data_IF_581516629469
#
_entry.id   IF_581516629469
#
_cell.length_a   1.000
_cell.length_b   1.000
_cell.length_c   1.000
_cell.angle_alpha   90.00
_cell.angle_beta   90.00
_cell.angle_gamma   90.00
#
_symmetry.space_group_name_H-M   'P 1'
#
loop_
_entity.id
_entity.type
_entity.pdbx_description
1 polymer ?
#
# COMPACT_ATOMS: atom_id res chain seq x y z
N UNK A 1 19.57 18.88 -10.58
CA UNK A 1 18.86 18.54 -9.32
C UNK A 1 17.75 17.77 -10.14
N UNK A 2 17.94 16.41 -10.00
CA UNK A 2 16.37 16.20 -9.75
C UNK A 2 15.44 16.68 -8.68
N UNK A 3 14.53 17.29 -9.18
CA UNK A 3 13.40 17.64 -8.70
C UNK A 3 12.61 17.00 -7.34
N UNK A 4 12.94 17.25 -6.03
CA UNK A 4 12.67 15.86 -5.08
C UNK A 4 10.75 16.74 -4.72
N UNK A 5 9.69 16.26 -4.91
CA UNK A 5 8.50 16.40 -4.62
C UNK A 5 8.15 16.48 -2.91
N UNK A 6 7.88 18.07 -2.43
CA UNK A 6 7.64 17.58 -1.18
C UNK A 6 6.75 16.74 -0.60
N UNK A 7 7.00 16.29 0.95
CA UNK A 7 6.55 15.83 1.46
C UNK A 7 4.78 15.60 1.82
N UNK A 8 3.87 15.25 1.07
CA UNK A 8 2.61 15.56 1.58
C UNK A 8 2.23 15.48 3.36
N UNK A 9 1.45 15.98 3.25
CA UNK A 9 0.89 17.05 4.61
C UNK A 9 0.92 15.90 5.44
N UNK A 10 -0.19 15.23 5.34
CA UNK A 10 -0.81 13.34 5.28
C UNK A 10 0.05 12.61 5.96
N UNK A 11 1.33 12.75 5.14
CA UNK A 11 2.45 11.56 5.50
C UNK A 11 3.05 12.12 6.63
N UNK A 12 3.48 13.40 7.20
CA UNK A 12 3.92 14.17 8.18
C UNK A 12 3.80 13.01 9.54
N UNK A 13 2.65 12.64 10.16
CA UNK A 13 2.14 12.33 11.19
C UNK A 13 2.81 10.69 11.77
N UNK A 14 3.08 10.22 9.96
CA UNK A 14 4.23 8.87 10.50
C UNK A 14 5.69 9.24 10.32
N UNK A 15 6.30 10.65 9.93
CA UNK A 15 7.45 11.33 10.02
C UNK A 15 8.00 11.21 11.94
N UNK A 16 9.03 10.99 12.26
CA UNK A 16 10.01 10.58 13.56
C UNK A 16 10.59 12.29 13.31
N UNK A 17 11.24 12.46 14.59
CA UNK A 17 12.21 12.78 14.90
C UNK A 17 13.41 12.16 15.07
N UNK A 18 14.60 11.74 14.40
CA UNK A 18 15.95 11.23 14.71
C UNK A 18 16.22 11.97 15.98
N UNK A 19 16.60 11.65 17.03
CA UNK A 19 17.62 12.01 18.16
C UNK A 19 18.98 11.43 18.05
N UNK A 20 19.94 12.17 17.90
CA UNK A 20 21.21 11.53 17.95
C UNK A 20 21.76 11.35 18.87
N UNK A 21 21.40 12.07 19.79
CA UNK A 21 21.95 11.90 21.55
C UNK A 21 21.53 10.78 22.20
N UNK A 22 20.62 9.68 21.81
CA UNK A 22 20.05 8.56 22.24
C UNK A 22 20.74 7.42 21.95
N UNK A 23 21.85 7.64 20.26
CA UNK A 23 22.86 6.53 20.64
C UNK A 23 23.65 6.45 21.19
N UNK A 24 24.55 5.29 21.88
CA UNK A 24 25.80 5.13 22.93
C UNK A 24 26.50 5.19 22.30
N UNK A 25 27.89 5.16 22.85
CA UNK A 25 28.57 4.45 22.27
C UNK A 25 29.16 3.23 21.43
N UNK A 26 28.19 2.63 22.44
CA UNK A 26 28.18 0.77 22.04
C UNK A 26 27.28 0.63 20.74
N UNK A 27 26.12 1.37 20.59
CA UNK A 27 25.47 2.02 19.37
C UNK A 27 26.40 1.94 18.04
N UNK A 28 27.42 2.68 18.04
CA UNK A 28 28.06 2.94 17.23
C UNK A 28 29.44 2.23 17.41
N UNK A 29 29.25 1.54 17.54
CA UNK A 29 30.27 0.46 18.16
C UNK A 29 29.90 -0.84 17.29
N UNK A 30 28.81 -1.03 17.79
CA UNK A 30 27.80 -2.19 17.04
C UNK A 30 28.06 -2.06 15.44
N UNK A 31 27.23 -1.10 14.90
CA UNK A 31 27.42 -0.46 13.54
C UNK A 31 28.31 -0.37 12.93
N UNK A 32 29.63 -0.07 13.63
CA UNK A 32 30.78 -0.21 12.86
C UNK A 32 31.66 -1.47 12.78
N UNK A 33 31.14 -2.42 13.93
CA UNK A 33 31.68 -3.73 13.54
C UNK A 33 30.34 -4.25 12.58
N UNK A 34 29.02 -4.66 12.38
CA UNK A 34 28.29 -4.75 11.38
C UNK A 34 29.14 -3.93 10.05
N UNK A 35 29.44 -2.88 9.63
CA UNK A 35 29.55 -2.78 8.22
C UNK A 35 31.28 -2.93 7.83
N UNK A 36 32.02 -2.90 8.77
CA UNK A 36 33.52 -3.60 8.59
C UNK A 36 33.55 -5.08 8.62
N UNK A 37 32.54 -5.91 9.05
CA UNK A 37 33.08 -7.36 8.87
C UNK A 37 32.38 -7.69 7.70
N UNK A 38 31.42 -7.06 7.21
CA UNK A 38 30.58 -7.36 5.80
C UNK A 38 31.52 -6.44 4.71
N UNK A 39 32.20 -5.86 4.99
CA UNK A 39 32.84 -4.95 3.77
C UNK A 39 33.63 -5.91 2.77
N UNK A 40 33.79 -6.50 3.84
CA UNK A 40 35.54 -7.58 2.85
C UNK A 40 34.56 -8.42 2.19
N UNK A 41 33.57 -9.33 2.35
CA UNK A 41 32.50 -10.01 1.90
C UNK A 41 31.75 -9.29 0.76
N UNK A 42 31.49 -8.20 1.01
CA UNK A 42 30.49 -7.70 -0.17
C UNK A 42 31.19 -7.42 -1.65
N UNK A 43 32.61 -6.98 -0.95
CA UNK A 43 33.48 -6.62 -2.49
C UNK A 43 33.42 -7.69 -3.66
N UNK A 44 33.12 -9.11 -3.28
CA UNK A 44 33.25 -9.59 -4.32
C UNK A 44 31.67 -10.50 -4.35
N UNK A 45 31.03 -10.00 -3.64
CA UNK A 45 29.41 -10.81 -3.12
C UNK A 45 27.90 -9.98 -3.69
N UNK A 46 28.42 -8.64 -3.42
CA UNK A 46 27.70 -7.69 -3.34
C UNK A 46 27.40 -7.06 -4.90
N UNK A 47 26.38 -6.12 -5.38
CA UNK A 47 26.39 -5.97 -6.66
C UNK A 47 27.06 -4.72 -6.58
N UNK A 48 27.97 -4.17 -7.38
CA UNK A 48 29.01 -3.32 -8.02
C UNK A 48 28.45 -2.18 -7.19
N UNK A 49 27.15 -1.49 -7.25
CA UNK A 49 27.22 -0.17 -6.79
C UNK A 49 26.95 -0.32 -5.12
N UNK A 50 26.89 -1.38 -4.64
CA UNK A 50 25.82 -1.28 -2.92
C UNK A 50 27.81 -0.56 -2.08
N UNK A 51 28.85 -1.17 -2.36
CA UNK A 51 30.07 -0.25 -1.67
C UNK A 51 30.19 1.18 -2.17
N UNK A 52 29.84 1.46 -3.07
CA UNK A 52 30.07 3.06 -3.56
C UNK A 52 29.04 4.06 -2.68
N UNK A 53 27.26 3.10 -2.97
CA UNK A 53 26.39 3.18 -2.38
C UNK A 53 26.09 3.83 -1.75
N UNK A 54 26.85 3.21 -0.08
CA UNK A 54 27.18 2.97 0.75
C UNK A 54 27.60 4.87 1.40
N UNK A 55 28.87 5.39 0.64
CA UNK A 55 29.50 6.78 0.45
C UNK A 55 28.05 7.86 -0.13
N UNK A 56 27.97 7.30 -0.84
CA UNK A 56 26.64 8.00 -1.81
C UNK A 56 25.78 8.61 -1.03
N UNK A 57 25.28 7.61 -0.01
CA UNK A 57 24.16 7.99 0.39
C UNK A 57 24.47 8.70 2.00
N UNK A 58 25.37 9.10 1.98
CA UNK A 58 25.66 9.57 3.79
C UNK A 58 26.14 8.28 4.47
N UNK A 59 26.20 7.46 4.03
CA UNK A 59 26.39 6.28 5.24
C UNK A 59 28.38 5.94 5.09
N UNK A 60 28.66 6.04 6.89
CA UNK A 60 30.10 6.02 7.13
C UNK A 60 29.84 4.70 7.97
N UNK A 61 30.87 3.83 7.59
CA UNK A 61 31.56 2.92 8.48
C UNK A 61 31.75 3.16 10.25
N UNK A 62 31.90 4.31 10.05
CA UNK A 62 32.68 5.16 11.66
C UNK A 62 31.37 5.21 12.45
N UNK A 63 30.34 5.22 11.94
CA UNK A 63 28.75 6.21 13.26
C UNK A 63 28.14 5.77 12.14
N UNK A 64 26.98 6.13 13.12
CA UNK A 64 25.23 5.57 12.71
C UNK A 64 25.18 7.12 12.31
N UNK A 65 24.60 7.26 10.51
CA UNK A 65 24.12 8.57 10.22
C UNK A 65 22.99 8.98 10.37
N UNK A 66 23.10 10.20 10.14
CA UNK A 66 22.03 11.19 10.34
C UNK A 66 20.82 11.36 9.42
N UNK A 67 19.94 10.75 9.45
CA UNK A 67 18.94 10.74 8.45
C UNK A 67 18.97 12.23 7.53
N UNK A 68 18.75 13.36 8.33
CA UNK A 68 18.94 14.89 6.91
C UNK A 68 20.44 14.83 6.46
N UNK A 69 21.43 13.85 6.78
CA UNK A 69 22.77 14.02 5.70
C UNK A 69 22.46 12.60 4.67
N UNK A 70 21.86 11.98 5.09
CA UNK A 70 21.45 10.96 4.43
C UNK A 70 20.10 11.78 3.54
N UNK A 71 19.06 12.42 4.08
CA UNK A 71 18.45 12.86 2.90
C UNK A 71 19.07 13.92 2.06
N UNK A 72 19.51 14.90 2.48
CA UNK A 72 20.84 15.47 1.34
C UNK A 72 21.78 14.72 0.57
N UNK A 73 22.21 13.45 0.53
CA UNK A 73 22.96 12.93 -0.31
C UNK A 73 21.94 12.05 -1.75
N UNK A 74 20.69 11.25 -0.62
CA UNK A 74 20.06 10.75 -1.74
C UNK A 74 18.98 11.65 -2.66
N UNK A 75 18.56 13.54 -2.37
CA UNK A 75 18.24 14.16 -2.93
C UNK A 75 18.67 14.20 -4.62
N UNK A 76 20.28 13.90 -4.52
CA UNK A 76 21.00 13.44 -5.63
C UNK A 76 20.55 12.78 -6.65
N UNK A 77 20.05 11.91 -6.83
CA UNK A 77 19.22 10.76 -6.84
C UNK A 77 17.74 11.02 -7.24
N UNK A 78 17.37 11.83 -6.70
CA UNK A 78 15.99 12.52 -6.68
C UNK A 78 14.89 11.58 -5.65
N UNK A 79 15.83 11.17 -4.59
CA UNK A 79 14.84 10.51 -3.42
C UNK A 79 15.40 11.26 -2.26
N UNK A 80 14.75 11.05 -0.64
CA UNK A 80 14.59 11.36 0.20
C UNK A 80 14.95 10.52 1.44
N UNK A 81 15.13 10.93 2.16
CA UNK A 81 14.60 10.15 3.80
C UNK A 81 14.09 10.48 4.67
N UNK A 82 13.31 10.18 5.31
CA UNK A 82 12.48 10.34 6.79
C UNK A 82 12.93 9.03 7.83
N UNK A 83 12.94 10.12 8.58
CA UNK A 83 12.99 9.16 9.70
C UNK A 83 11.36 8.81 10.31
N UNK A 84 11.16 7.35 10.53
CA UNK A 84 10.50 6.65 11.19
C UNK A 84 10.41 6.10 12.12
N UNK A 85 9.10 5.73 13.29
CA UNK A 85 9.52 4.88 14.52
C UNK A 85 8.82 3.34 14.00
N UNK A 86 9.75 2.78 14.37
CA UNK A 86 9.44 1.40 13.97
C UNK A 86 8.12 1.08 12.68
N UNK A 87 7.28 -0.09 12.98
CA UNK A 87 6.51 -0.31 11.83
C UNK A 87 5.79 1.10 11.46
N UNK A 88 5.42 1.54 10.35
CA UNK A 88 4.11 2.39 9.66
C UNK A 88 3.57 1.07 8.95
N UNK A 89 2.13 1.71 8.79
CA UNK A 89 1.18 0.84 8.48
C UNK A 89 2.32 0.34 6.26
N UNK A 90 1.42 -0.79 5.51
CA UNK A 90 1.77 -1.12 4.66
C UNK A 90 1.72 0.10 3.30
N UNK A 91 0.39 0.69 3.27
CA UNK A 91 -0.19 1.78 2.88
C UNK A 91 0.95 2.50 2.56
N UNK A 92 1.00 3.30 3.86
CA UNK A 92 1.97 4.30 4.00
C UNK A 92 3.28 3.89 3.45
N UNK A 93 3.92 3.20 3.98
CA UNK A 93 5.58 2.40 3.47
C UNK A 93 5.07 2.86 1.89
N UNK A 94 4.31 2.02 1.19
CA UNK A 94 4.26 1.91 -0.38
C UNK A 94 4.02 3.26 -0.69
N UNK A 95 3.04 4.32 -0.16
CA UNK A 95 3.02 5.56 -0.26
C UNK A 95 4.41 6.84 -0.45
N UNK A 96 5.18 6.48 0.43
CA UNK A 96 6.73 7.00 0.55
C UNK A 96 7.28 6.47 -0.62
N UNK A 97 7.56 5.25 -1.06
CA UNK A 97 8.31 4.81 -1.99
C UNK A 97 8.25 5.70 -3.15
N UNK A 98 6.35 5.22 -3.26
CA UNK A 98 5.93 6.29 -4.69
C UNK A 98 6.06 7.45 -5.11
N UNK A 99 6.83 8.13 -3.80
CA UNK A 99 7.10 9.65 -3.73
C UNK A 99 9.03 9.43 -4.03
N UNK A 100 9.61 8.49 -4.13
CA UNK A 100 10.49 8.64 -3.65
C UNK A 100 11.16 8.96 -2.28
N UNK A 101 10.54 8.28 -1.40
CA UNK A 101 11.11 8.83 0.01
C UNK A 101 11.40 7.49 0.69
N UNK A 102 12.45 7.07 1.18
CA UNK A 102 12.73 6.22 1.89
C UNK A 102 12.57 6.42 2.96
N UNK A 103 11.35 5.78 4.29
CA UNK A 103 11.24 5.70 5.44
C UNK A 103 12.41 4.67 6.34
N UNK A 104 13.00 5.37 6.85
CA UNK A 104 14.49 4.63 7.62
C UNK A 104 13.97 4.71 9.32
N UNK A 105 13.83 3.37 9.95
CA UNK A 105 13.81 2.93 11.40
C UNK A 105 15.36 3.98 12.01
N UNK A 106 14.54 4.78 13.18
CA UNK A 106 15.92 4.88 14.32
C UNK A 106 16.36 4.17 15.02
N UNK A 107 15.48 2.87 15.23
CA UNK A 107 16.47 2.27 16.63
C UNK A 107 17.58 1.14 16.12
N UNK A 108 18.74 1.53 16.81
CA UNK A 108 19.63 0.35 16.65
C UNK A 108 19.64 -0.84 17.35
N UNK A 109 19.58 -2.13 16.55
CA UNK A 109 19.57 -3.57 16.96
C UNK A 109 20.77 -3.68 18.17
N UNK A 110 19.78 -4.77 19.34
CA UNK A 110 20.82 -4.85 20.29
C UNK A 110 22.22 -5.63 20.51
N UNK A 111 22.90 -5.46 21.02
CA UNK A 111 24.18 -6.41 20.84
C UNK A 111 23.75 -8.63 21.10
N UNK A 112 22.73 -8.50 21.61
CA UNK A 112 22.66 -9.98 21.41
C UNK A 112 21.90 -10.74 20.03
N UNK A 113 21.34 -9.36 19.41
CA UNK A 113 21.09 -9.46 17.99
C UNK A 113 21.83 -9.26 16.72
N UNK A 114 23.18 -8.78 17.13
CA UNK A 114 23.87 -8.69 16.03
C UNK A 114 24.11 -8.97 14.50
N UNK A 115 24.00 -10.30 14.53
CA UNK A 115 23.68 -11.40 13.80
C UNK A 115 22.46 -11.04 12.33
N UNK A 116 21.50 -10.77 13.58
CA UNK A 116 20.12 -10.56 12.81
C UNK A 116 18.77 -10.32 13.59
N UNK A 117 18.05 -9.28 13.64
CA UNK A 117 17.48 -8.59 13.87
C UNK A 117 15.55 -9.25 13.25
N UNK A 118 14.69 -9.58 14.75
CA UNK A 118 13.34 -9.76 13.58
C UNK A 118 12.96 -8.27 13.47
N UNK A 119 13.13 -7.47 13.53
CA UNK A 119 12.36 -5.86 13.39
C UNK A 119 13.30 -5.24 12.66
N UNK A 120 12.78 -4.45 11.56
CA UNK A 120 13.73 -3.41 10.75
C UNK A 120 14.33 -2.29 12.04
N UNK A 121 15.32 -2.05 12.05
CA UNK A 121 16.22 -0.84 12.44
C UNK A 121 17.20 -0.12 11.34
N UNK A 122 17.51 0.71 12.30
CA UNK A 122 18.76 1.30 11.31
C UNK A 122 19.76 1.10 10.15
N UNK A 123 19.75 -0.11 10.81
CA UNK A 123 21.17 -1.17 10.27
C UNK A 123 20.57 -1.52 8.70
N UNK A 124 19.34 -2.09 8.81
CA UNK A 124 18.49 -2.29 7.40
C UNK A 124 18.30 -1.38 6.60
N UNK A 125 17.33 -0.55 7.12
CA UNK A 125 16.72 0.46 6.33
C UNK A 125 17.79 1.17 5.99
N UNK A 126 18.75 1.88 6.61
CA UNK A 126 19.78 2.41 6.17
C UNK A 126 20.58 1.46 5.35
N UNK A 127 21.74 0.89 5.88
CA UNK A 127 23.08 -0.20 4.90
C UNK A 127 22.25 -1.09 4.65
N UNK A 128 20.82 -2.00 4.23
CA UNK A 128 20.81 -2.41 3.75
C UNK A 128 19.90 -1.91 1.86
N UNK A 129 18.90 -0.85 2.34
CA UNK A 129 17.80 -0.42 1.39
C UNK A 129 19.04 1.23 0.46
N UNK A 130 19.33 1.97 1.22
CA UNK A 130 20.08 2.83 0.76
C UNK A 130 21.16 2.98 -0.18
N UNK A 131 21.74 2.08 -0.31
CA UNK A 131 23.49 2.03 -0.82
C UNK A 131 22.59 1.70 -2.62
N UNK A 132 21.35 1.17 -3.19
CA UNK A 132 21.65 0.65 -3.90
C UNK A 132 20.83 1.95 -4.97
N UNK A 133 20.24 2.47 -3.84
CA UNK A 133 19.21 3.62 -4.25
C UNK A 133 19.88 4.45 -5.17
N UNK A 134 21.12 4.49 -4.97
CA UNK A 134 22.31 5.26 -5.79
C UNK A 134 22.25 4.68 -7.22
N UNK A 135 21.77 3.55 -7.75
CA UNK A 135 21.84 3.11 -9.33
C UNK A 135 20.13 3.58 -9.77
N UNK A 136 20.29 4.44 -10.52
CA UNK A 136 18.96 5.17 -11.14
C UNK A 136 18.19 4.28 -11.66
N UNK A 137 18.16 2.92 -12.02
CA UNK A 137 17.84 1.62 -12.84
C UNK A 137 17.01 0.98 -11.35
N UNK A 138 17.68 0.74 -9.99
CA UNK A 138 16.96 0.35 -9.43
C UNK A 138 16.01 2.05 -8.73
N UNK A 139 16.20 2.78 -8.75
CA UNK A 139 15.44 3.70 -8.06
C UNK A 139 14.60 4.22 -8.97
N UNK A 140 14.37 4.12 -10.14
CA UNK A 140 12.86 4.00 -10.94
C UNK A 140 12.18 2.52 -10.46
N UNK A 141 12.83 1.31 -10.71
CA UNK A 141 12.04 0.43 -10.03
C UNK A 141 11.46 -0.06 -9.03
N UNK A 142 11.89 1.04 -7.63
CA UNK A 142 11.78 1.22 -6.33
C UNK A 142 10.39 2.01 -6.21
N UNK A 143 10.41 2.94 -7.54
CA UNK A 143 9.42 4.16 -7.34
C UNK A 143 8.45 3.82 -8.19
N UNK A 144 8.71 2.72 -9.43
CA UNK A 144 7.20 2.31 -10.03
C UNK A 144 6.55 1.36 -9.30
N UNK A 145 7.48 0.32 -8.62
CA UNK A 145 6.94 -0.46 -7.18
C UNK A 145 5.96 0.16 -6.57
N UNK A 146 6.35 1.05 -5.85
CA UNK A 146 5.39 1.47 -4.92
C UNK A 146 4.19 2.84 -5.31
N UNK A 147 4.07 2.42 -6.55
CA UNK A 147 3.19 3.05 -7.47
C UNK A 147 2.20 2.26 -7.70
N UNK A 148 2.51 0.97 -8.08
CA UNK A 148 1.98 -0.07 -8.75
C UNK A 148 1.01 -0.41 -6.88
N UNK A 149 1.97 -0.61 -5.95
CA UNK A 149 1.84 -1.17 -4.63
C UNK A 149 0.96 -0.17 -4.18
N UNK A 150 0.43 1.11 -3.88
CA UNK A 150 0.05 2.14 -3.18
C UNK A 150 -1.82 1.43 -3.67
N UNK A 151 -2.31 0.92 -5.05
CA UNK A 151 -2.94 0.95 -5.59
C UNK A 151 -3.35 -0.55 -5.80
N UNK A 152 -3.06 -1.63 -4.84
CA UNK A 152 -3.30 -3.11 -4.88
C UNK A 152 -4.46 -2.89 -3.56
N UNK A 153 -4.97 -3.97 -4.01
CA UNK A 153 -6.26 -4.53 -2.70
C UNK A 153 -5.76 -5.31 -1.55
N UNK A 154 -5.68 -4.14 -0.62
CA UNK A 154 -5.40 -4.77 0.70
C UNK A 154 -6.62 -5.93 1.45
N UNK A 155 -6.88 -6.85 1.79
CA UNK A 155 -7.66 -7.25 2.49
C UNK A 155 -8.02 -7.30 4.57
N UNK A 156 -9.33 -7.26 4.60
CA UNK A 156 -9.42 -7.36 6.25
C UNK A 156 -8.41 -8.43 6.83
N UNK A 157 -7.81 -9.66 6.17
CA UNK A 157 -7.76 -10.89 6.67
C UNK A 157 -5.86 -9.84 6.71
N UNK A 158 -5.32 -9.59 5.81
CA UNK A 158 -3.91 -8.92 5.55
C UNK A 158 -3.91 -7.80 6.69
N UNK A 159 -4.81 -7.12 6.77
CA UNK A 159 -5.01 -6.11 8.03
C UNK A 159 -5.00 -6.77 9.63
N UNK A 160 -5.78 -7.62 9.69
CA UNK A 160 -5.97 -8.60 10.82
C UNK A 160 -4.06 -9.12 11.24
N UNK A 161 -3.73 -9.91 10.11
CA UNK A 161 -1.95 -10.27 10.09
C UNK A 161 -1.47 -9.17 9.92
N UNK A 162 -1.05 -8.27 9.90
CA UNK A 162 -0.23 -6.98 9.84
C UNK A 162 -0.41 -6.37 11.87
N UNK A 163 -1.64 -6.20 11.99
CA UNK A 163 -1.69 -5.59 13.14
C UNK A 163 -1.50 -6.39 14.32
N UNK A 164 -1.46 -7.92 14.17
CA UNK A 164 -1.27 -9.27 14.89
C UNK A 164 0.60 -9.02 15.25
N UNK A 165 1.27 -9.09 13.53
CA UNK A 165 2.50 -8.92 13.69
C UNK A 165 3.06 -7.66 14.84
N UNK A 166 2.45 -6.33 14.11
CA UNK A 166 2.98 -5.14 14.85
C UNK A 166 2.62 -5.17 16.55
N UNK A 167 1.29 -6.13 16.66
CA UNK A 167 1.22 -5.96 18.52
C UNK A 167 2.58 -7.06 18.71
N UNK A 168 2.79 -8.37 18.18
CA UNK A 168 3.79 -8.67 19.22
C UNK A 168 5.30 -8.40 18.49
N UNK A 169 5.55 -7.38 17.54
CA UNK A 169 6.95 -6.49 17.81
C UNK A 169 6.78 -5.88 19.08
N UNK A 170 5.97 -4.93 19.04
CA UNK A 170 5.83 -3.53 20.11
C UNK A 170 6.30 -4.94 21.10
N UNK A 171 5.58 -6.13 22.02
CA UNK A 171 5.30 -6.25 23.40
C UNK A 171 6.83 -7.02 22.81
N UNK A 172 7.56 -7.90 22.35
CA UNK A 172 8.72 -8.44 22.26
C UNK A 172 9.82 -7.79 22.58
N UNK A 173 9.45 -6.16 22.31
CA UNK A 173 10.67 -4.65 22.22
C UNK A 173 10.64 -3.96 23.71
N UNK A 174 9.56 -4.40 24.14
CA UNK A 174 9.10 -3.74 25.65
C UNK A 174 9.52 -4.44 26.63
N UNK A 175 10.56 -4.25 27.24
CA UNK A 175 11.12 -4.62 28.95
C UNK A 175 9.92 -4.46 29.80
N UNK A 176 8.64 -3.65 29.67
CA UNK A 176 7.71 -3.81 30.69
C UNK A 176 6.88 -5.07 30.60
N UNK A 177 7.00 -5.52 29.36
CA UNK A 177 6.09 -6.56 28.52
C UNK A 177 6.18 -7.47 29.63
N UNK A 178 4.84 -8.44 30.42
CA UNK A 178 5.23 -9.84 30.68
C UNK A 178 5.19 -11.12 29.93
N UNK A 179 5.61 -12.28 30.41
CA UNK A 179 5.45 -13.32 29.74
C UNK A 179 4.38 -13.44 28.77
N UNK A 180 3.00 -13.75 29.42
CA UNK A 180 1.97 -13.77 29.23
C UNK A 180 1.15 -13.33 28.03
N UNK A 181 1.39 -11.57 28.10
CA UNK A 181 1.66 -10.65 26.93
C UNK A 181 2.22 -11.09 25.55
N UNK A 182 3.23 -11.55 25.63
CA UNK A 182 4.35 -12.23 24.99
C UNK A 182 3.40 -13.31 23.99
N UNK A 183 3.15 -14.25 25.33
CA UNK A 183 2.20 -15.82 24.17
C UNK A 183 1.10 -15.62 23.82
N UNK A 184 0.13 -14.40 24.32
CA UNK A 184 -0.97 -13.68 24.20
C UNK A 184 -0.68 -13.34 22.89
N UNK A 185 -0.29 -12.02 22.67
CA UNK A 185 0.40 -11.82 20.97
C UNK A 185 0.86 -13.21 19.96
N UNK A 186 1.80 -14.07 20.80
CA UNK A 186 2.26 -15.25 19.32
C UNK A 186 0.49 -15.98 18.89
N UNK A 187 -0.10 -15.97 19.96
CA UNK A 187 -1.13 -16.74 20.14
C UNK A 187 -1.93 -15.88 18.84
N UNK A 188 -2.47 -14.90 19.08
CA UNK A 188 -3.17 -14.07 17.87
C UNK A 188 -2.18 -13.98 16.66
N UNK A 189 -1.24 -14.06 16.46
CA UNK A 189 -0.76 -13.72 15.47
C UNK A 189 -0.86 -14.92 14.47
N UNK A 190 -0.59 -16.25 15.09
CA UNK A 190 -0.80 -17.67 14.66
C UNK A 190 -2.28 -18.01 14.22
N UNK A 191 -3.26 -17.11 14.83
CA UNK A 191 -4.79 -17.25 15.15
C UNK A 191 -4.83 -16.35 13.81
N UNK A 192 -4.34 -15.45 13.40
CA UNK A 192 -4.74 -14.00 11.86
C UNK A 192 -3.61 -15.19 11.02
N UNK A 193 -2.60 -15.51 11.21
CA UNK A 193 -2.41 -16.80 10.03
C UNK A 193 -2.59 -17.48 9.56
N UNK A 194 -3.11 -18.46 10.52
CA UNK A 194 -4.52 -19.51 9.68
C UNK A 194 -6.03 -19.09 9.43
N UNK A 195 -6.50 -17.55 9.43
CA UNK A 195 -7.27 -17.14 9.28
C UNK A 195 -7.57 -16.40 7.88
N UNK A 196 -5.83 -16.72 7.26
CA UNK A 196 -5.65 -16.28 5.59
C UNK A 196 -7.04 -17.37 4.59
N UNK A 197 -7.72 -16.71 4.00
CA UNK A 197 -8.32 -17.75 3.39
C UNK A 197 -7.85 -17.62 1.92
N UNK A 198 -7.55 -16.87 1.25
CA UNK A 198 -6.39 -16.01 0.00
C UNK A 198 -5.60 -15.40 0.03
N UNK A 199 -4.99 -15.13 -0.95
CA UNK A 199 -3.89 -14.68 -1.63
C UNK A 199 -4.88 -13.30 -1.89
N UNK A 200 -4.23 -11.72 -1.22
CA UNK A 200 -4.94 -10.82 -1.84
C UNK A 200 -3.60 -10.58 -3.03
N UNK A 201 -4.02 -9.33 -3.82
CA UNK A 201 -3.11 -8.50 -4.73
C UNK A 201 -1.94 -7.86 -3.75
N UNK A 202 -2.67 -7.34 -2.78
CA UNK A 202 -1.35 -7.24 -1.93
C UNK A 202 -0.49 -7.70 -1.05
N UNK A 203 -0.63 -9.22 -0.79
CA UNK A 203 -0.39 -9.91 -0.34
C UNK A 203 0.70 -10.76 -1.42
N UNK A 204 0.75 -10.51 -2.85
CA UNK A 204 1.09 -11.30 -4.06
C UNK A 204 2.42 -10.09 -4.44
N UNK A 205 1.79 -9.03 -4.35
CA UNK A 205 3.25 -7.46 -4.25
C UNK A 205 4.38 -8.18 -3.36
N UNK A 206 3.60 -8.16 -1.99
CA UNK A 206 4.63 -8.39 -0.70
C UNK A 206 5.66 -9.28 -0.87
N UNK A 207 5.19 -10.61 -1.70
CA UNK A 207 6.33 -11.73 -1.90
C UNK A 207 7.49 -11.38 -2.93
N UNK A 208 6.61 -10.66 -3.98
CA UNK A 208 7.34 -10.22 -5.43
C UNK A 208 8.34 -8.86 -4.53
N UNK A 209 8.17 -8.15 -3.25
CA UNK A 209 9.05 -7.18 -2.75
C UNK A 209 10.29 -8.21 -1.65
N UNK A 210 9.56 -9.17 -0.83
CA UNK A 210 10.24 -9.93 -0.36
C UNK A 210 11.48 -10.73 -0.86
N UNK A 211 11.07 -11.48 -2.15
CA UNK A 211 11.94 -11.58 -3.32
C UNK A 211 12.86 -11.18 -3.85
N UNK A 212 12.62 -9.91 -4.17
CA UNK A 212 13.32 -8.78 -4.59
C UNK A 212 14.47 -8.29 -3.99
N UNK A 213 13.32 -7.10 -3.48
CA UNK A 213 14.18 -5.59 -2.66
C UNK A 213 15.01 -6.16 -1.18
N UNK A 214 14.05 -7.54 -0.39
CA UNK A 214 14.35 -8.08 0.73
C UNK A 214 15.93 -9.27 0.54
N UNK A 215 15.09 -9.98 -0.24
CA UNK A 215 16.08 -11.50 -0.26
C UNK A 215 16.42 -11.11 -1.73
N UNK A 216 16.74 -10.28 -2.61
CA UNK A 216 16.82 -10.57 -4.42
C UNK A 216 18.37 -10.91 -4.64
N UNK A 217 18.72 -11.11 -5.12
CA UNK A 217 20.11 -11.74 -6.13
C UNK A 217 20.19 -11.06 -7.75
N UNK A 218 20.96 -10.89 -8.01
CA UNK A 218 21.15 -10.28 -9.54
C UNK A 218 22.18 -10.63 -10.37
N UNK A 219 22.09 -11.31 -12.06
CA UNK A 219 23.47 -11.63 -12.17
C UNK A 219 23.26 -13.36 -13.13
N UNK A 220 23.79 -13.97 -13.44
CA UNK A 220 23.00 -15.11 -13.03
C UNK A 220 22.79 -16.30 -12.81
N UNK A 221 22.56 -17.04 -12.51
CA UNK A 221 21.90 -18.09 -11.87
C UNK A 221 23.14 -18.47 -11.26
N UNK A 222 24.21 -19.56 -11.83
CA UNK A 222 25.14 -20.02 -11.39
C UNK A 222 26.39 -18.61 -10.69
N UNK A 223 26.42 -17.36 -10.49
CA UNK A 223 27.57 -16.62 -10.31
C UNK A 223 26.59 -15.48 -9.73
N UNK A 224 25.20 -15.36 -9.22
CA UNK A 224 24.41 -14.21 -8.49
C UNK A 224 25.46 -13.39 -7.75
N UNK A 225 25.10 -12.06 -7.36
CA UNK A 225 25.53 -10.81 -6.68
C UNK A 225 24.17 -10.67 -5.47
N UNK A 226 24.51 -10.32 -4.86
CA UNK A 226 23.73 -9.64 -3.44
C UNK A 226 23.09 -8.09 -4.24
N UNK A 227 21.93 -8.16 -3.88
CA UNK A 227 21.17 -6.56 -3.99
C UNK A 227 20.17 -6.27 -3.15
N UNK A 228 19.49 -7.51 -2.10
CA UNK A 228 18.70 -7.52 -1.81
C UNK A 228 18.79 -6.79 -0.06
N UNK A 229 18.38 -6.11 0.79
CA UNK A 229 18.59 -5.27 1.68
C UNK A 229 18.72 -6.34 3.15
N UNK A 230 17.44 -7.32 3.26
CA UNK A 230 17.92 -8.47 4.17
C UNK A 230 19.09 -9.16 4.12
N UNK A 231 19.62 -9.25 3.04
CA UNK A 231 20.72 -9.90 2.50
C UNK A 231 22.34 -9.52 2.92
N UNK A 232 21.91 -7.76 2.54
CA UNK A 232 23.10 -6.94 2.90
C UNK A 232 23.39 -6.17 4.40
N UNK A 233 22.21 -6.55 4.91
CA UNK A 233 22.15 -5.98 6.68
C UNK A 233 22.05 -7.05 7.77
N UNK A 234 22.17 -8.53 6.64
CA UNK A 234 22.41 -9.28 8.17
C UNK A 234 23.38 -10.24 7.93
N UNK A 235 24.79 -9.73 8.59
CA UNK A 235 26.26 -10.73 8.79
C UNK A 235 26.08 -11.87 8.11
N UNK A 236 25.64 -12.73 8.90
CA UNK A 236 24.99 -14.32 8.95
C UNK A 236 24.58 -14.70 7.36
N UNK A 237 23.38 -14.33 7.33
CA UNK A 237 22.53 -14.66 6.21
C UNK A 237 23.37 -14.34 5.36
N UNK A 238 24.01 -13.07 5.00
CA UNK A 238 24.90 -12.94 3.70
C UNK A 238 25.79 -13.84 3.22
N UNK A 239 26.54 -14.52 4.34
CA UNK A 239 27.63 -15.78 3.75
C UNK A 239 26.78 -16.85 3.19
N UNK A 240 25.80 -17.05 3.93
CA UNK A 240 24.83 -18.71 3.58
C UNK A 240 24.43 -18.33 2.33
N UNK A 241 23.76 -17.32 2.40
CA UNK A 241 22.91 -17.02 0.68
C UNK A 241 23.63 -17.63 -0.09
N UNK A 242 24.86 -17.59 -0.58
CA UNK A 242 25.03 -17.86 -1.68
C UNK A 242 25.74 -19.12 -2.11
N UNK A 243 25.27 -20.30 -1.00
CA UNK A 243 25.85 -21.85 -1.02
C UNK A 243 25.15 -22.13 -1.88
N UNK A 244 25.61 -23.59 -2.21
CA UNK A 244 24.90 -24.29 -3.06
C UNK A 244 23.92 -25.19 -2.18
N UNK A 245 23.37 -24.60 -1.10
CA UNK A 245 21.91 -25.29 -0.18
C UNK A 245 21.15 -24.77 -0.32
N UNK A 246 21.32 -23.56 -0.71
CA UNK A 246 20.14 -22.46 -1.02
C UNK A 246 19.63 -22.30 -2.58
N UNK A 247 18.49 -23.14 -2.58
CA UNK A 247 18.09 -22.61 -4.09
C UNK A 247 18.25 -21.68 -5.09
N UNK A 248 18.68 -21.04 -5.74
CA UNK A 248 18.11 -20.01 -6.70
C UNK A 248 17.84 -20.63 -8.28
N UNK A 249 16.75 -19.26 -8.35
CA UNK A 249 15.61 -19.62 -9.08
C UNK A 249 16.05 -17.82 -10.19
N UNK A 250 15.30 -18.56 -11.41
CA UNK A 250 15.42 -16.86 -12.08
C UNK A 250 14.47 -16.59 -11.39
N UNK A 251 14.23 -14.80 -11.62
CA UNK A 251 13.19 -14.50 -11.12
C UNK A 251 11.97 -14.62 -12.23
N UNK A 252 10.80 -14.34 -11.95
CA UNK A 252 9.42 -14.65 -13.07
C UNK A 252 8.29 -13.91 -12.28
N UNK A 253 7.33 -13.71 -12.55
CA UNK A 253 6.08 -13.57 -12.15
C UNK A 253 5.76 -14.99 -10.80
N UNK A 254 5.98 -15.97 -11.21
CA UNK A 254 5.69 -17.49 -10.09
C UNK A 254 6.59 -17.12 -8.64
N UNK A 255 7.59 -15.85 -8.78
CA UNK A 255 7.61 -15.46 -7.18
C UNK A 255 6.58 -14.85 -6.42
N UNK A 256 5.49 -14.28 -7.05
CA UNK A 256 4.41 -13.92 -5.91
C UNK A 256 3.71 -15.25 -5.37
N UNK A 257 4.13 -16.44 -5.76
CA UNK A 257 3.55 -17.70 -5.58
C UNK A 257 4.58 -18.59 -4.59
N UNK A 258 5.56 -17.89 -4.31
CA UNK A 258 6.43 -18.59 -3.12
C UNK A 258 5.69 -17.48 -1.80
N UNK A 259 5.53 -18.26 -1.03
CA UNK A 259 5.43 -18.09 0.23
C UNK A 259 7.10 -17.93 0.62
N UNK A 260 7.12 -17.01 2.17
CA UNK A 260 8.42 -16.87 2.94
C UNK A 260 7.72 -17.24 4.54
N UNK A 261 8.82 -17.21 5.30
CA UNK A 261 9.06 -17.28 6.83
C UNK A 261 9.92 -16.21 7.34
N UNK A 262 9.67 -15.30 7.59
CA UNK A 262 10.31 -14.23 8.21
C UNK A 262 11.57 -14.03 9.64
N UNK A 263 10.68 -15.71 10.16
CA UNK A 263 11.68 -16.35 11.39
C UNK A 263 13.11 -17.22 10.89
N UNK A 264 12.75 -17.44 10.15
CA UNK A 264 14.17 -18.37 9.60
C UNK A 264 14.86 -17.56 8.28
N UNK A 265 16.07 -18.69 8.36
CA UNK A 265 17.28 -17.62 6.45
C UNK A 265 16.07 -18.97 5.72
N UNK A 266 16.59 -18.20 4.64
CA UNK A 266 15.61 -18.57 3.58
C UNK A 266 15.86 -19.63 2.64
N UNK A 267 14.77 -20.85 2.36
CA UNK A 267 15.86 -21.93 1.68
C UNK A 267 15.85 -21.54 0.32
N UNK A 268 15.55 -20.57 -0.36
CA UNK A 268 15.39 -20.34 -1.80
C UNK A 268 15.86 -18.52 -2.37
N UNK A 269 16.08 -18.26 -3.19
CA UNK A 269 15.96 -17.13 -3.44
C UNK A 269 16.25 -16.83 -5.45
N UNK A 270 15.56 -15.61 -5.47
CA UNK A 270 15.34 -15.29 -6.90
C UNK A 270 16.27 -14.23 -7.67
N UNK A 271 16.90 -14.90 -8.61
CA UNK A 271 17.73 -13.80 -9.26
C UNK A 271 17.25 -13.62 -10.75
N UNK A 272 17.44 -11.64 -10.53
CA UNK A 272 16.82 -11.03 -11.85
C UNK A 272 18.04 -10.86 -12.50
N UNK A 273 18.12 -10.96 -13.59
CA UNK A 273 19.60 -10.60 -15.07
C UNK A 273 19.50 -9.10 -15.12
N UNK A 274 18.60 -7.67 -14.54
CA UNK A 274 19.23 -6.91 -14.22
C UNK A 274 18.17 -5.71 -13.58
N UNK A 275 18.02 -5.02 -13.05
CA UNK A 275 17.30 -4.09 -12.50
C UNK A 275 16.03 -3.50 -13.27
N UNK A 276 16.20 -3.65 -14.89
CA UNK A 276 15.54 -3.43 -15.88
C UNK A 276 14.38 -4.25 -15.53
N UNK A 277 14.55 -5.60 -15.73
CA UNK A 277 14.12 -6.98 -15.45
C UNK A 277 12.74 -6.37 -14.27
N UNK A 278 13.46 -6.02 -13.43
CA UNK A 278 12.46 -5.71 -12.13
C UNK A 278 11.20 -5.06 -12.64
N UNK A 279 11.55 -3.94 -12.69
CA UNK A 279 10.43 -2.82 -13.65
C UNK A 279 9.80 -3.87 -14.20
N UNK A 280 10.02 -4.29 -15.56
CA UNK A 280 9.52 -5.22 -16.64
C UNK A 280 8.29 -5.85 -15.91
N UNK A 281 8.88 -6.96 -14.64
CA UNK A 281 8.20 -7.63 -13.90
C UNK A 281 6.79 -6.85 -13.43
N UNK A 282 6.95 -5.93 -12.85
CA UNK A 282 5.78 -5.08 -11.81
C UNK A 282 5.23 -4.62 -12.68
N UNK A 283 5.43 -3.91 -13.56
CA UNK A 283 4.43 -3.69 -14.81
C UNK A 283 3.77 -4.65 -15.57
N UNK A 284 4.28 -5.73 -15.83
CA UNK A 284 3.53 -6.94 -16.22
C UNK A 284 2.59 -7.45 -15.34
N UNK A 285 2.83 -7.45 -14.06
CA UNK A 285 1.92 -8.06 -13.08
C UNK A 285 0.63 -6.77 -13.13
N UNK A 286 1.12 -5.38 -12.92
CA UNK A 286 0.51 -4.34 -13.21
C UNK A 286 -0.87 -4.61 -13.64
N UNK A 287 -0.37 -5.28 -15.28
CA UNK A 287 -2.07 -5.32 -16.13
C UNK A 287 -2.34 -6.27 -16.14
N UNK A 288 -2.65 -7.04 -14.69
CA UNK A 288 -3.42 -7.94 -13.95
C UNK A 288 -4.10 -7.28 -13.16
N UNK A 289 -4.03 -6.77 -12.54
CA UNK A 289 -4.51 -5.85 -11.37
C UNK A 289 -5.71 -5.17 -11.23
N UNK A 290 -6.69 -4.97 -10.60
CA UNK A 290 -7.84 -4.51 -10.28
C UNK A 290 -8.07 -3.44 -10.83
N UNK A 291 -7.21 -2.27 -10.67
CA UNK A 291 -7.14 -1.32 -11.31
C UNK A 291 -6.59 -0.54 -12.56
N UNK A 292 -6.06 -1.54 -13.13
CA UNK A 292 -5.86 -1.62 -14.63
C UNK A 292 -6.91 -1.86 -15.46
N UNK A 293 -7.86 -3.49 -14.53
CA UNK A 293 -8.59 -4.08 -15.42
C UNK A 293 -10.07 -3.58 -15.64
N UNK A 294 -10.23 -2.89 -14.41
CA UNK A 294 -12.10 -2.78 -14.14
C UNK A 294 -12.64 -4.29 -14.20
N UNK A 295 -14.47 -4.05 -14.29
CA UNK A 295 -15.17 -5.01 -14.56
C UNK A 295 -14.95 -5.71 -13.36
N UNK A 296 -16.30 -7.12 -13.93
CA UNK A 296 -16.87 -7.92 -12.54
C UNK A 296 -15.57 -8.25 -11.54
N UNK A 297 -14.43 -9.15 -12.44
CA UNK A 297 -13.44 -9.63 -11.76
C UNK A 297 -13.25 -8.35 -10.83
N UNK A 298 -12.54 -7.35 -11.38
CA UNK A 298 -11.94 -6.68 -10.13
C UNK A 298 -13.31 -5.72 -9.25
N UNK A 299 -14.30 -5.95 -9.37
CA UNK A 299 -15.12 -5.62 -8.28
C UNK A 299 -15.40 -6.68 -7.27
N UNK A 300 -15.47 -8.00 -8.18
CA UNK A 300 -15.08 -9.17 -6.95
C UNK A 300 -13.97 -9.35 -6.09
N UNK A 301 -12.76 -8.92 -6.38
CA UNK A 301 -11.50 -8.67 -5.72
C UNK A 301 -11.82 -7.73 -4.72
N UNK A 302 -12.88 -6.58 -5.03
CA UNK A 302 -13.35 -5.41 -3.88
C UNK A 302 -13.94 -6.10 -2.99
N UNK A 303 -15.27 -6.44 -3.49
CA UNK A 303 -16.56 -7.80 -2.33
C UNK A 303 -15.83 -8.47 -1.20
N UNK A 304 -14.41 -9.25 -2.10
CA UNK A 304 -13.48 -10.49 -1.25
C UNK A 304 -13.14 -9.71 -0.08
N UNK A 305 -12.20 -8.15 -0.11
CA UNK A 305 -10.94 -8.12 0.28
C UNK A 305 -11.66 -7.04 1.77
N UNK A 306 -13.24 -6.90 1.92
CA UNK A 306 -14.03 -6.18 2.59
C UNK A 306 -13.44 -5.07 3.72
N UNK A 307 -12.26 -3.89 3.00
CA UNK A 307 -11.67 -3.07 3.21
C UNK A 307 -11.82 -2.16 2.25
N UNK A 308 -11.42 -0.82 2.68
CA UNK A 308 -11.57 0.28 2.00
C UNK A 308 -10.87 0.13 0.88
N UNK A 309 -11.88 0.21 -0.43
CA UNK A 309 -11.84 0.20 -1.72
C UNK A 309 -12.44 1.63 -2.64
N UNK A 310 -11.90 1.52 -4.22
CA UNK A 310 -12.22 2.78 -4.56
C UNK A 310 -12.61 2.23 -5.75
N UNK A 311 -13.92 2.10 -6.19
CA UNK A 311 -14.42 1.44 -7.67
C UNK A 311 -14.63 3.13 -8.29
N UNK A 312 -14.21 3.17 -9.66
CA UNK A 312 -13.70 3.80 -10.60
C UNK A 312 -15.15 3.82 -11.87
N UNK A 313 -15.88 4.68 -12.13
CA UNK A 313 -17.00 4.51 -13.10
C UNK A 313 -16.35 4.87 -14.35
N UNK A 314 -17.33 4.88 -15.36
CA UNK A 314 -16.78 5.30 -16.81
C UNK A 314 -16.66 7.05 -16.92
N UNK A 315 -17.71 7.53 -16.10
CA UNK A 315 -17.83 8.69 -15.93
C UNK A 315 -16.48 9.29 -14.63
N UNK A 316 -15.61 8.52 -14.73
CA UNK A 316 -14.58 9.33 -13.60
C UNK A 316 -15.19 9.76 -12.44
N UNK A 317 -16.51 9.25 -11.66
CA UNK A 317 -16.93 9.19 -10.41
C UNK A 317 -16.14 8.11 -9.72
N UNK A 318 -15.37 8.06 -8.68
CA UNK A 318 -14.50 7.52 -7.40
C UNK A 318 -15.22 7.12 -6.30
N UNK A 319 -16.05 5.97 -6.24
CA UNK A 319 -16.64 5.76 -4.73
C UNK A 319 -15.88 5.04 -3.67
N UNK A 320 -15.27 5.51 -2.98
CA UNK A 320 -14.43 5.11 -1.72
C UNK A 320 -14.80 4.43 -0.97
N UNK A 321 -14.88 3.65 -0.25
CA UNK A 321 -15.33 2.65 1.28
C UNK A 321 -15.34 0.96 1.00
N UNK A 322 -15.85 0.43 2.00
CA UNK A 322 -16.09 -0.99 2.13
C UNK A 322 -16.98 -1.64 1.14
N UNK A 323 -16.79 -2.08 -0.02
CA UNK A 323 -17.84 -2.94 -0.96
C UNK A 323 -18.63 -3.94 -0.33
N UNK A 324 -19.67 -3.97 0.06
CA UNK A 324 -20.88 -4.85 0.24
C UNK A 324 -21.64 -5.43 -0.35
N UNK A 325 -22.18 -5.20 -1.64
CA UNK A 325 -23.36 -5.76 -2.68
C UNK A 325 -22.46 -4.70 -3.95
N UNK A 326 -22.83 -5.78 -5.34
CA UNK A 326 -22.63 -5.13 -6.82
C UNK A 326 -22.84 -6.22 -7.64
N UNK A 327 -24.20 -6.60 -7.52
CA UNK A 327 -24.71 -7.50 -8.56
C UNK A 327 -24.22 -7.39 -10.00
N UNK A 328 -23.87 -7.90 -10.95
CA UNK A 328 -23.89 -8.27 -12.58
C UNK A 328 -24.83 -8.75 -13.36
N UNK A 329 -25.11 -8.16 -14.23
CA UNK A 329 -26.02 -9.34 -15.28
C UNK A 329 -25.13 -8.53 -16.80
N UNK A 330 -24.43 -9.84 -17.28
CA UNK A 330 -24.28 -10.22 -18.55
C UNK A 330 -22.88 -8.77 -19.16
N UNK A 331 -22.48 -8.93 -17.62
CA UNK A 331 -21.11 -8.37 -17.38
C UNK A 331 -21.45 -6.65 -17.43
N UNK A 332 -22.52 -6.41 -16.91
CA UNK A 332 -22.94 -4.90 -16.65
C UNK A 332 -23.28 -4.99 -14.70
N UNK A 333 -22.84 -3.64 -14.42
CA UNK A 333 -22.76 -3.31 -13.23
C UNK A 333 -24.00 -3.17 -12.85
N UNK A 334 -24.92 -3.14 -11.96
CA UNK A 334 -26.24 -2.81 -12.13
C UNK A 334 -26.63 -2.18 -10.89
N UNK A 335 -25.71 -2.08 -9.73
CA UNK A 335 -25.81 -1.81 -8.22
C UNK A 335 -24.57 -1.66 -7.54
N UNK A 336 -24.31 -0.98 -6.85
CA UNK A 336 -23.27 -0.98 -5.98
C UNK A 336 -23.91 -0.66 -4.82
N UNK A 337 -23.41 -1.19 -3.49
CA UNK A 337 -23.34 -0.64 -2.15
C UNK A 337 -22.30 -0.88 -1.39
N UNK A 338 -21.91 0.41 -0.43
CA UNK A 338 -20.62 0.42 0.30
C UNK A 338 -21.39 0.42 1.64
N UNK A 339 -20.78 0.06 2.78
CA UNK A 339 -20.53 0.35 4.46
C UNK A 339 -19.74 1.63 4.30
N UNK A 340 -20.84 2.19 4.93
CA UNK A 340 -19.85 3.67 5.36
C UNK A 340 -18.30 3.09 6.60
N UNK A 341 -18.02 4.57 6.67
CA UNK A 341 -17.48 5.78 6.06
C UNK A 341 -17.31 5.56 4.26
N UNK A 342 -18.32 6.36 3.64
CA UNK A 342 -18.17 6.64 2.29
C UNK A 342 -17.61 7.90 2.10
N UNK A 343 -16.71 8.07 0.92
CA UNK A 343 -16.36 9.41 -0.19
C UNK A 343 -16.19 9.54 -1.37
N UNK A 344 -17.15 10.15 -1.88
CA UNK A 344 -17.41 10.25 -3.61
C UNK A 344 -16.26 11.35 -4.33
N UNK A 345 -15.47 10.93 -5.15
CA UNK A 345 -14.31 11.89 -5.28
C UNK A 345 -14.43 12.09 -6.70
N UNK A 346 -13.58 12.84 -7.22
CA UNK A 346 -13.10 13.25 -8.84
C UNK A 346 -11.70 13.44 -8.88
N UNK A 347 -11.06 12.80 -9.81
CA UNK A 347 -9.61 13.20 -9.88
C UNK A 347 -8.76 13.09 -8.68
N UNK A 348 -9.17 12.46 -7.44
CA UNK A 348 -8.50 11.71 -6.28
C UNK A 348 -9.00 13.09 -5.49
N UNK A 349 -9.74 13.95 -5.59
CA UNK A 349 -10.30 14.78 -4.99
C UNK A 349 -11.63 14.70 -4.64
N UNK A 350 -11.76 15.00 -2.74
CA UNK A 350 -13.43 14.79 -2.39
C UNK A 350 -14.34 15.66 -3.31
N UNK A 351 -15.85 15.36 -3.95
CA UNK A 351 -16.70 16.36 -4.07
C UNK A 351 -16.98 16.96 -3.12
N UNK A 352 -17.77 18.41 -3.07
CA UNK A 352 -18.48 19.15 -2.05
C UNK A 352 -19.40 18.07 -1.53
N UNK A 353 -19.54 18.43 -0.32
CA UNK A 353 -20.55 17.69 0.76
C UNK A 353 -20.85 16.17 0.20
N UNK A 354 -19.87 15.36 -0.32
CA UNK A 354 -19.34 13.97 -0.37
C UNK A 354 -18.80 12.90 0.10
N UNK A 355 -18.03 14.15 1.10
CA UNK A 355 -17.17 12.84 2.29
C UNK A 355 -17.77 12.22 3.66
N UNK A 356 -16.84 11.24 4.17
CA UNK A 356 -17.09 10.27 5.16
C UNK A 356 -18.34 10.86 6.29
N UNK A 357 -18.57 12.18 6.92
CA UNK A 357 -19.83 12.69 7.18
C UNK A 357 -20.60 13.03 6.96
N UNK A 358 -21.19 13.05 5.58
CA UNK A 358 -22.21 12.95 4.67
C UNK A 358 -23.07 11.14 4.12
N UNK A 359 -21.70 10.57 4.65
CA UNK A 359 -21.90 8.93 4.09
C UNK A 359 -21.55 8.46 4.85
N UNK A 360 -21.93 8.45 6.44
CA UNK A 360 -21.32 8.27 7.48
C UNK A 360 -21.89 6.83 7.60
N UNK A 361 -23.10 6.25 7.44
CA UNK A 361 -23.56 5.18 7.53
C UNK A 361 -23.76 3.85 6.05
N UNK A 362 -22.97 4.88 5.15
CA UNK A 362 -22.92 4.11 3.58
C UNK A 362 -23.44 5.00 2.35
N UNK A 363 -23.30 4.33 1.51
CA UNK A 363 -23.44 4.54 -0.15
C UNK A 363 -24.34 3.73 -0.72
N UNK A 364 -25.17 3.94 -1.96
CA UNK A 364 -25.75 2.89 -2.89
C UNK A 364 -26.56 3.99 -4.09
N UNK A 365 -26.57 2.96 -4.86
CA UNK A 365 -26.90 3.14 -6.54
C UNK A 365 -26.79 2.78 -7.06
N UNK A 366 -28.23 2.44 -8.18
CA UNK A 366 -28.11 1.62 -9.37
C UNK A 366 -27.51 2.76 -10.58
N UNK A 367 -26.75 1.49 -10.84
CA UNK A 367 -26.49 1.67 -12.17
C UNK A 367 -26.36 1.16 -13.61
N UNK A 368 -25.68 1.51 -14.29
CA UNK A 368 -26.19 1.37 -16.10
C UNK A 368 -27.41 1.90 -16.68
N UNK A 369 -27.79 0.81 -17.58
CA UNK A 369 -28.29 1.28 -18.31
C UNK A 369 -30.00 1.72 -17.97
N UNK A 370 -30.73 3.16 -18.31
CA UNK A 370 -31.95 3.25 -18.27
C UNK A 370 -32.67 2.42 -19.22
N UNK A 371 -34.24 2.21 -18.90
CA UNK A 371 -34.80 1.12 -19.44
C UNK A 371 -35.13 1.19 -20.87
N UNK A 372 -35.11 2.44 -21.19
CA UNK A 372 -35.41 2.83 -22.68
C UNK A 372 -33.67 2.77 -23.61
N UNK A 373 -32.74 2.16 -22.98
CA UNK A 373 -31.14 1.74 -23.48
C UNK A 373 -30.32 2.75 -23.30
N UNK A 374 -30.80 4.19 -22.90
CA UNK A 374 -29.88 5.48 -23.02
C UNK A 374 -29.04 5.22 -21.71
N UNK A 375 -27.95 5.80 -21.84
CA UNK A 375 -27.16 6.38 -20.53
C UNK A 375 -27.09 7.52 -19.70
N UNK A 376 -27.59 7.33 -18.35
CA UNK A 376 -27.76 8.28 -18.13
C UNK A 376 -26.68 9.33 -17.76
N UNK A 377 -25.28 9.02 -18.03
CA UNK A 377 -24.21 9.91 -18.14
C UNK A 377 -23.96 10.43 -19.69
N UNK A 378 -24.95 9.99 -20.45
CA UNK A 378 -24.74 10.92 -21.77
C UNK A 378 -25.88 12.07 -22.16
N UNK A 379 -27.32 12.07 -21.32
CA UNK A 379 -28.14 13.26 -20.78
C UNK A 379 -27.90 14.52 -20.77
N UNK A 380 -28.25 15.33 -21.52
CA UNK A 380 -28.37 16.89 -21.30
C UNK A 380 -29.37 17.34 -19.97
N UNK A 381 -28.48 18.67 -19.31
CA UNK A 381 -29.68 18.87 -17.71
C UNK A 381 -31.31 19.28 -18.07
N UNK A 382 -31.47 19.55 -19.43
CA UNK A 382 -32.10 19.93 -19.79
C UNK A 382 -33.85 18.61 -20.30
N UNK A 383 -32.31 17.62 -20.62
CA UNK A 383 -32.77 16.20 -20.66
C UNK A 383 -33.82 15.84 -19.67
N UNK A 384 -32.49 16.15 -18.78
CA UNK A 384 -32.54 15.46 -16.73
C UNK A 384 -33.82 16.01 -16.13
N UNK A 385 -33.72 17.39 -16.45
CA UNK A 385 -35.21 17.62 -15.79
C UNK A 385 -36.74 17.08 -16.76
N UNK A 386 -36.33 16.98 -17.54
CA UNK A 386 -37.58 16.70 -18.59
C UNK A 386 -38.31 14.92 -17.76
N UNK A 387 -37.19 14.35 -17.41
CA UNK A 387 -37.57 13.06 -16.63
C UNK A 387 -38.40 13.35 -15.14
N UNK A 388 -38.29 14.89 -14.93
CA UNK A 388 -39.27 14.82 -13.59
C UNK A 388 -39.19 14.15 -12.37
N UNK A 389 -37.89 13.78 -12.44
CA UNK A 389 -37.38 13.23 -11.30
C UNK A 389 -37.44 11.79 -10.98
N UNK A 390 -37.59 10.73 -12.13
CA UNK A 390 -38.30 9.67 -12.39
C UNK A 390 -37.57 8.95 -13.35
N UNK A 391 -36.78 7.73 -12.61
CA UNK A 391 -35.69 7.05 -13.54
C UNK A 391 -35.94 5.68 -13.30
N UNK A 392 -35.85 4.78 -14.58
CA UNK A 392 -35.95 3.51 -14.57
C UNK A 392 -35.18 2.76 -15.43
N UNK A 393 -34.34 2.03 -14.34
CA UNK A 393 -32.85 0.94 -14.98
C UNK A 393 -33.62 0.05 -15.60
N UNK A 394 -32.88 -0.59 -16.58
CA UNK A 394 -33.02 -1.97 -17.34
C UNK A 394 -32.97 -2.92 -16.07
N UNK A 395 -31.98 -2.84 -14.89
CA UNK A 395 -31.90 -3.62 -14.01
C UNK A 395 -33.38 -4.17 -13.36
N UNK A 396 -34.16 -2.83 -13.50
CA UNK A 396 -35.09 -3.16 -12.60
C UNK A 396 -35.22 -2.04 -11.21
N UNK A 397 -34.59 -1.37 -11.23
CA UNK A 397 -34.40 -0.34 -10.18
C UNK A 397 -35.18 1.07 -10.85
N UNK A 398 -36.10 1.30 -10.22
CA UNK A 398 -36.98 2.50 -10.40
C UNK A 398 -36.91 3.64 -9.22
N UNK A 399 -36.71 5.09 -9.90
CA UNK A 399 -36.14 6.00 -8.51
C UNK A 399 -37.45 7.08 -8.85
N UNK A 400 -37.87 8.15 -7.82
CA UNK A 400 -38.72 9.03 -8.18
C UNK A 400 -38.69 9.33 -6.43
N UNK A 401 -38.22 11.06 -7.20
CA UNK A 401 -38.15 11.82 -6.42
C UNK A 401 -38.04 13.12 -6.46
N UNK A 402 -37.45 14.29 -5.73
CA UNK A 402 -37.85 15.81 -6.21
C UNK A 402 -35.83 16.09 -6.49
N UNK A 403 -35.77 16.03 -7.80
CA UNK A 403 -34.04 16.70 -8.29
C UNK A 403 -33.64 18.12 -7.60
N UNK A 404 -32.61 18.13 -7.11
CA UNK A 404 -32.29 19.24 -6.61
C UNK A 404 -30.87 19.69 -6.89
N UNK A 405 -30.16 18.81 -7.29
CA UNK A 405 -28.56 19.02 -8.55
C UNK A 405 -28.59 18.42 -8.90
N UNK A 406 -27.65 18.97 -10.07
CA UNK A 406 -26.84 17.97 -11.00
C UNK A 406 -25.31 18.37 -10.86
N UNK A 407 -24.76 17.78 -10.58
CA UNK A 407 -23.04 17.84 -10.31
C UNK A 407 -22.49 17.14 -12.03
N UNK A 408 -21.85 18.06 -12.52
CA UNK A 408 -20.83 18.04 -13.91
C UNK A 408 -19.22 18.11 -13.60
N UNK A 409 -18.35 16.99 -13.74
CA UNK A 409 -17.08 17.96 -13.54
C UNK A 409 -16.57 17.73 -14.96
N UNK A 410 -15.62 19.12 -15.45
CA UNK A 410 -15.18 18.28 -17.14
C UNK A 410 -16.58 17.65 -18.06
N UNK A 411 -17.55 18.45 -18.07
CA UNK A 411 -18.50 17.94 -18.91
C UNK A 411 -19.13 16.83 -18.61
N UNK A 412 -18.56 16.02 -18.08
CA UNK A 412 -19.31 14.94 -17.10
C UNK A 412 -20.14 14.50 -16.28
N UNK A 413 -21.18 14.17 -16.56
CA UNK A 413 -22.69 13.81 -15.25
C UNK A 413 -22.07 12.99 -13.99
N UNK A 414 -21.13 13.16 -12.69
CA UNK A 414 -21.01 12.38 -11.77
C UNK A 414 -22.49 12.13 -10.89
N UNK A 415 -22.88 13.18 -10.51
CA UNK A 415 -24.18 12.77 -9.49
C UNK A 415 -25.39 13.85 -9.96
N UNK A 416 -26.50 13.34 -9.33
CA UNK A 416 -27.81 13.46 -9.12
C UNK A 416 -28.45 13.57 -8.10
N UNK A 417 -28.88 14.62 -7.07
CA UNK A 417 -29.47 14.90 -5.71
C UNK A 417 -30.53 14.76 -5.65
N UNK A 418 -31.26 13.45 -5.62
CA UNK A 418 -32.49 13.85 -4.65
C UNK A 418 -32.98 14.08 -3.35
N UNK A 419 -34.10 15.05 -3.24
CA UNK A 419 -35.09 14.94 -1.91
C UNK A 419 -36.37 14.37 -2.05
N UNK A 420 -36.93 13.51 -1.26
CA UNK A 420 -38.39 13.11 -0.60
C UNK A 420 -38.00 11.68 -1.97
N UNK A 421 -37.00 10.63 -2.07
CA UNK A 421 -36.67 10.16 -2.84
C UNK A 421 -37.29 8.38 -2.51
N UNK A 422 -37.88 7.99 -3.23
CA UNK A 422 -38.02 6.40 -3.13
C UNK A 422 -37.32 5.69 -4.18
N UNK A 423 -36.67 4.35 -4.10
CA UNK A 423 -35.77 3.96 -4.86
C UNK A 423 -36.42 2.14 -4.42
N UNK A 424 -36.86 2.01 -5.67
CA UNK A 424 -37.17 0.20 -5.57
C UNK A 424 -36.32 -0.61 -6.71
N UNK A 425 -36.70 -1.80 -6.25
CA UNK A 425 -35.58 -2.87 -6.75
C UNK A 425 -36.60 -3.74 -6.98
N UNK A 426 -37.44 -4.48 -8.73
CA UNK A 426 -38.46 -5.29 -8.74
C UNK A 426 -39.96 -4.68 -7.90
N UNK A 427 -40.45 -3.82 -7.49
CA UNK A 427 -41.18 -2.93 -6.77
C UNK A 427 -41.02 -3.03 -4.98
N UNK A 428 -40.03 -3.74 -5.04
CA UNK A 428 -39.38 -3.67 -3.34
C UNK A 428 -39.08 -2.36 -2.96
N UNK A 429 -39.46 -1.80 -1.88
CA UNK A 429 -38.56 -0.79 -1.36
C UNK A 429 -37.27 -0.84 -0.82
N UNK A 430 -36.08 -0.35 -1.54
CA UNK A 430 -34.77 -0.34 -1.33
C UNK A 430 -34.07 0.68 -0.71
N UNK A 431 -34.61 2.34 -0.67
CA UNK A 431 -34.48 3.09 -0.30
C UNK A 431 -35.87 4.11 0.28
N UNK A 432 -35.97 4.36 1.62
CA UNK A 432 -36.86 5.22 2.13
C UNK A 432 -36.77 6.49 1.94
N UNK A 433 -37.61 7.68 1.88
CA UNK A 433 -37.29 9.02 1.45
C UNK A 433 -37.50 9.66 2.57
N UNK A 434 -37.93 8.88 3.81
CA UNK A 434 -37.56 9.30 5.49
C UNK A 434 -35.97 9.23 6.06
N UNK A 435 -35.23 8.64 4.83
CA UNK A 435 -33.53 8.80 5.04
C UNK A 435 -33.19 9.82 5.07
N UNK A 436 -33.89 10.70 4.08
CA UNK A 436 -33.11 11.74 4.03
C UNK A 436 -33.01 12.19 2.57
N UNK A 437 -31.58 12.59 2.05
CA UNK A 437 -31.06 12.84 0.55
C UNK A 437 -30.56 12.26 0.16
N UNK A 438 -31.12 11.68 -1.23
CA UNK A 438 -31.00 10.62 -2.14
C UNK A 438 -29.40 11.06 -3.00
N UNK A 439 -28.07 10.58 -3.24
CA UNK A 439 -27.19 11.10 -3.81
C UNK A 439 -27.29 9.85 -4.82
N UNK A 440 -27.43 9.78 -6.30
CA UNK A 440 -27.56 9.19 -7.29
C UNK A 440 -26.36 8.96 -7.99
N UNK A 441 -24.83 8.29 -8.02
CA UNK A 441 -24.01 8.11 -8.60
C UNK A 441 -24.41 7.37 -10.42
N UNK A 442 -23.45 8.39 -11.07
CA UNK A 442 -24.19 7.65 -12.57
C UNK A 442 -23.00 7.55 -13.12
N UNK A 443 -22.82 6.45 -13.75
CA UNK A 443 -21.99 5.57 -14.33
C UNK A 443 -22.88 4.10 -15.25
N UNK A 444 -21.82 3.66 -15.99
CA UNK A 444 -22.59 2.05 -16.89
C UNK A 444 -21.60 1.22 -16.40
N UNK A 445 -20.40 1.63 -15.89
CA UNK A 445 -19.26 0.14 -16.33
C UNK A 445 -18.16 0.51 -14.66
N UNK A 446 -17.96 -0.16 -13.69
CA UNK A 446 -16.33 0.37 -13.01
C UNK A 446 -15.20 -0.27 -14.09
N UNK A 447 -14.46 1.35 -14.35
CA UNK A 447 -13.54 1.11 -15.33
C UNK A 447 -12.18 0.64 -14.62
N UNK A 448 -11.81 1.13 -13.09
CA UNK A 448 -10.91 0.40 -12.27
C UNK A 448 -11.44 0.44 -10.97
N UNK A 449 -10.64 -0.82 -10.04
CA UNK A 449 -10.89 -0.49 -8.69
C UNK A 449 -9.56 -0.97 -8.37
N UNK A 450 -9.43 0.04 -7.03
CA UNK A 450 -8.04 -0.15 -6.06
C UNK A 450 -8.04 0.05 -4.73
N UNK A 451 -6.99 -0.17 -4.24
CA UNK A 451 -7.48 -0.23 -2.06
C UNK A 451 -6.87 0.82 -1.92
N UNK A 452 -7.76 1.85 -0.64
CA UNK A 452 -7.91 2.36 -0.12
C UNK A 452 -9.04 3.75 -0.81
N UNK A 453 -8.59 4.89 0.04
CA UNK A 453 -9.82 5.84 -0.91
C UNK A 453 -8.81 6.49 -1.83
N UNK A 454 -9.61 7.24 -2.68
CA UNK A 454 -9.30 7.98 -3.74
C UNK A 454 -9.05 9.55 -3.37
N UNK A 455 -9.55 10.31 -2.75
CA UNK A 455 -8.91 11.61 -1.82
C UNK A 455 -8.49 11.12 -0.18
N UNK A 456 -7.50 10.16 -0.21
CA UNK A 456 -6.30 9.56 1.21
C UNK A 456 -6.48 10.12 2.08
N UNK A 457 -5.65 11.46 1.76
CA UNK A 457 -5.81 12.20 2.79
C UNK A 457 -7.33 13.08 3.43
N UNK A 458 -8.09 13.43 2.96
CA UNK A 458 -9.29 13.72 3.16
C UNK A 458 -10.07 12.83 4.16
N UNK A 459 -9.88 11.84 3.33
CA UNK A 459 -10.58 10.50 4.24
C UNK A 459 -10.21 10.04 5.69
N UNK A 460 -8.76 9.59 5.34
CA UNK A 460 -8.33 9.86 6.99
C UNK A 460 -8.32 10.73 7.66
N UNK A 461 -7.90 12.11 7.30
CA UNK A 461 -8.00 13.15 8.64
C UNK A 461 -10.38 12.95 9.16
N UNK A 462 -11.01 12.24 8.55
CA UNK A 462 -12.36 12.27 8.98
C UNK A 462 -12.55 10.98 9.50
N UNK A 463 -11.79 9.98 9.37
CA UNK A 463 -12.38 8.63 10.11
C UNK A 463 -11.26 8.41 10.90
N UNK A 464 -10.32 9.23 11.15
CA UNK A 464 -9.57 9.08 12.38
C UNK A 464 -8.81 7.51 12.01
N UNK A 465 -8.63 7.21 10.76
CA UNK A 465 -8.10 6.32 10.33
C UNK A 465 -6.44 5.93 10.44
N UNK A 466 -5.48 5.68 9.97
CA UNK A 466 -3.96 5.04 10.25
C UNK A 466 -3.44 6.11 10.92
N UNK A 467 -3.18 5.61 12.29
CA UNK A 467 -2.78 6.25 13.04
C UNK A 467 -1.03 6.11 13.58
N UNK A 468 -0.06 6.91 13.23
CA UNK A 468 0.65 6.73 13.84
C UNK A 468 1.68 5.66 15.14
N UNK A 469 2.90 5.44 15.49
CA UNK A 469 2.96 4.88 16.41
C UNK A 469 3.33 5.82 17.05
N UNK A 470 2.99 5.77 18.74
CA UNK A 470 3.67 6.83 19.70
C UNK A 470 4.66 5.66 20.26
N UNK A 471 5.70 5.03 20.02
CA UNK A 471 6.26 4.58 20.72
C UNK A 471 6.66 5.20 22.02
N UNK A 472 6.60 4.82 23.35
CA UNK A 472 6.99 5.93 24.33
C UNK A 472 8.71 6.20 24.47
N UNK A 473 9.10 7.58 24.50
CA UNK A 473 10.64 7.31 24.25
C UNK A 473 11.07 6.11 25.22
N UNK A 474 12.67 5.52 24.95
CA UNK A 474 12.86 4.93 25.99
C UNK A 474 13.69 6.13 26.55
N UNK A 475 13.00 5.60 28.35
CA UNK A 475 13.59 6.72 29.05
C UNK A 475 14.56 6.05 29.99
N UNK A 476 16.18 6.49 29.85
CA UNK A 476 16.86 5.50 29.90
C UNK A 476 16.96 5.44 31.33
#
# INVERSE_FOLDING_TARGET
MLQTSPIPEYLRPFIATQNADLYSAMDHAAWRFILKISRTFFKGAAHQKYLDGLAETGISPERIPLIEDMDRCLSRFGWRAVAVNGFIPPAVFMEFQSLGILPIACEMRTLDHLAYTPAPDIVHEAAGHAPIIADPEYASYLRQYGEVSRKAIFSSEDYDLFEAIRTLSIVKEDPASSPEQIERAEKDLEKASNAISYISEAAELARMNWWTVEYGLIGSVEDPKIYGAGLLSSVGESYHCLSPHVIKHPLTLECIKASYDITRPQPQLFVTESFQKLTDLVLEYAETMAFKRGGEQAVAKALQAKSVTTVVLDTGLQVSGVLTEAPFKDSALQFFKFSGPVQLSYQDHELPDQGPENHAQGFSSPLGLLRNGQKLSALSDEEIHALNGKLSYESGYDLQGTLRSITRQDGKLLLLTFEKCTVTHHGKMVYDPAWGRFDLAVGEQAVSVFGGAADRRVYLEKTGGLKPLRLTPKTN
#
